data_IF_145311790485
#
_entry.id   IF_145311790485
#
_cell.length_a   1.000
_cell.length_b   1.000
_cell.length_c   1.000
_cell.angle_alpha   90.00
_cell.angle_beta   90.00
_cell.angle_gamma   90.00
#
_symmetry.space_group_name_H-M   'P 1'
#
loop_
_entity.id
_entity.type
_entity.pdbx_description
1 polymer ?
#
# COMPACT_ATOMS: atom_id res chain seq x y z
N UNK A 1 105.68 41.02 -0.20
CA UNK A 1 105.29 39.92 0.03
C UNK A 1 103.65 40.17 0.09
N UNK A 2 103.58 38.96 -1.05
CA UNK A 2 101.73 38.66 -1.24
C UNK A 2 101.30 37.96 -0.35
N UNK A 3 100.21 37.95 -0.10
CA UNK A 3 98.93 36.98 0.30
C UNK A 3 97.65 37.27 -0.35
N UNK A 4 97.39 36.82 -1.23
CA UNK A 4 95.47 36.64 -1.39
C UNK A 4 94.57 36.06 -0.76
N UNK A 5 93.69 35.95 0.15
CA UNK A 5 92.91 35.30 0.81
C UNK A 5 91.57 34.95 -0.07
N UNK A 6 91.66 33.40 -0.47
CA UNK A 6 90.49 32.85 -0.91
C UNK A 6 89.28 32.51 0.35
N UNK A 7 88.09 33.05 -0.11
CA UNK A 7 87.24 32.38 0.20
C UNK A 7 85.71 32.96 1.10
N UNK A 8 84.78 33.07 0.31
CA UNK A 8 83.73 33.73 0.75
C UNK A 8 82.16 32.13 0.20
N UNK A 9 82.57 31.24 1.23
CA UNK A 9 81.53 30.51 0.72
C UNK A 9 80.13 31.24 0.80
N UNK A 10 78.98 31.16 -0.28
CA UNK A 10 77.68 32.08 -0.38
C UNK A 10 77.11 31.32 0.42
N UNK A 11 75.84 31.17 1.47
CA UNK A 11 75.10 30.80 2.07
C UNK A 11 74.08 31.01 1.30
N UNK A 12 73.04 29.93 1.01
CA UNK A 12 71.98 29.86 0.18
C UNK A 12 71.07 29.05 1.57
N UNK A 13 69.55 30.43 1.59
CA UNK A 13 69.14 30.26 2.71
C UNK A 13 67.48 29.56 2.18
N UNK A 14 67.30 28.62 2.85
CA UNK A 14 66.06 27.89 1.76
C UNK A 14 64.93 28.91 2.71
N UNK A 15 63.70 29.36 1.30
CA UNK A 15 62.23 30.27 1.46
C UNK A 15 61.63 29.09 1.62
N UNK A 16 61.16 28.84 2.89
CA UNK A 16 60.18 28.27 3.30
C UNK A 16 59.47 29.13 2.93
N UNK A 17 58.32 28.22 2.07
CA UNK A 17 56.80 28.73 1.28
C UNK A 17 55.71 28.69 2.80
N UNK A 18 54.80 29.51 3.41
CA UNK A 18 53.65 29.61 4.32
C UNK A 18 52.18 28.92 3.67
N UNK A 19 52.13 27.29 3.89
CA UNK A 19 50.94 26.88 3.04
C UNK A 19 50.30 27.37 3.86
N UNK A 20 49.22 27.41 2.36
CA UNK A 20 47.79 28.24 2.53
C UNK A 20 46.67 27.63 3.33
N UNK A 21 45.88 28.57 3.68
CA UNK A 21 44.51 27.99 4.69
C UNK A 21 43.74 27.15 4.03
N UNK A 22 43.13 26.50 4.03
CA UNK A 22 42.04 25.53 4.03
C UNK A 22 40.73 26.11 4.25
N UNK A 23 40.14 26.64 3.13
CA UNK A 23 38.93 27.67 3.61
C UNK A 23 37.71 26.45 3.41
N UNK A 24 37.09 25.76 4.75
CA UNK A 24 35.69 25.05 5.10
C UNK A 24 34.35 25.68 4.76
N UNK A 25 34.05 25.77 3.46
CA UNK A 25 32.77 25.94 3.22
C UNK A 25 31.43 25.84 3.95
N UNK A 26 30.95 26.44 5.08
CA UNK A 26 29.87 26.09 5.67
C UNK A 26 28.62 26.48 5.30
N UNK A 27 27.97 26.03 4.50
CA UNK A 27 26.41 25.50 4.00
C UNK A 27 25.73 25.72 4.82
N UNK A 28 25.27 26.79 5.68
CA UNK A 28 24.30 27.12 6.05
C UNK A 28 22.39 27.31 5.43
N UNK A 29 22.14 26.02 5.16
CA UNK A 29 20.51 26.55 4.38
C UNK A 29 19.69 27.21 5.09
N UNK A 30 19.45 28.52 4.40
CA UNK A 30 18.69 29.84 5.37
C UNK A 30 17.12 28.44 5.41
N UNK A 31 16.40 29.18 6.48
CA UNK A 31 15.36 28.14 6.36
C UNK A 31 14.63 28.46 5.26
N UNK A 32 14.42 29.27 4.78
CA UNK A 32 13.74 28.81 3.06
C UNK A 32 14.64 27.73 2.49
N UNK A 33 15.59 27.85 2.13
CA UNK A 33 16.34 26.06 1.27
C UNK A 33 15.77 25.25 2.40
N UNK A 34 15.92 24.70 3.24
CA UNK A 34 15.53 23.70 4.02
C UNK A 34 13.82 23.43 3.76
N UNK A 35 13.02 24.48 3.57
CA UNK A 35 11.63 24.15 3.47
C UNK A 35 11.24 23.82 1.62
N UNK A 36 12.31 24.84 0.87
CA UNK A 36 12.56 24.34 -0.59
C UNK A 36 13.04 22.48 -0.59
N UNK A 37 14.11 21.80 -0.26
CA UNK A 37 14.19 20.94 -0.31
C UNK A 37 13.21 20.14 0.24
N UNK A 38 12.34 20.24 1.81
CA UNK A 38 11.92 19.51 2.36
C UNK A 38 10.31 19.18 1.53
N UNK A 39 10.08 20.49 0.84
CA UNK A 39 9.09 19.92 -0.31
C UNK A 39 9.14 19.31 -1.46
N UNK A 40 10.39 19.33 -2.25
CA UNK A 40 10.61 18.95 -3.43
C UNK A 40 11.03 17.30 -3.04
N UNK A 41 11.35 17.08 -1.82
CA UNK A 41 11.55 15.29 -1.62
C UNK A 41 9.74 14.86 -1.10
N UNK A 42 9.42 16.04 -0.35
CA UNK A 42 7.65 15.06 0.07
C UNK A 42 6.57 15.55 -0.98
N UNK A 43 6.52 16.31 -1.90
CA UNK A 43 5.85 16.25 -2.82
C UNK A 43 5.42 15.03 -3.85
N UNK A 44 6.30 14.17 -4.30
CA UNK A 44 6.09 12.78 -4.96
C UNK A 44 5.36 11.68 -4.11
N UNK A 45 5.46 12.33 -2.89
CA UNK A 45 4.73 11.06 -1.84
C UNK A 45 3.68 11.45 -1.61
N UNK A 46 3.31 12.90 -1.70
CA UNK A 46 1.82 13.67 -1.52
C UNK A 46 0.91 13.47 -2.63
N UNK A 47 1.60 13.33 -3.89
CA UNK A 47 1.11 12.93 -5.40
C UNK A 47 0.67 11.73 -5.44
N UNK A 48 1.36 10.74 -5.10
CA UNK A 48 1.15 9.14 -5.41
C UNK A 48 -0.03 9.13 -3.69
N UNK A 49 0.14 9.62 -2.96
CA UNK A 49 -1.06 9.33 -1.98
C UNK A 49 -2.05 9.77 -2.13
N UNK A 50 -2.54 11.19 -2.68
CA UNK A 50 -3.49 11.52 -3.57
C UNK A 50 -3.82 10.78 -4.75
N UNK A 51 -2.88 10.60 -5.46
CA UNK A 51 -3.70 9.09 -6.87
C UNK A 51 -3.98 8.07 -6.29
N UNK A 52 -3.48 7.81 -4.82
CA UNK A 52 -3.68 6.32 -4.43
C UNK A 52 -5.15 6.51 -3.64
N UNK A 53 -5.61 7.96 -2.95
CA UNK A 53 -6.68 8.02 -2.72
C UNK A 53 -8.02 8.43 -3.68
N UNK A 54 -7.92 9.01 -4.98
CA UNK A 54 -8.60 9.36 -5.99
C UNK A 54 -9.03 8.30 -6.91
N UNK A 55 -8.02 7.06 -6.86
CA UNK A 55 -7.91 5.57 -8.06
C UNK A 55 -7.73 4.45 -6.79
N UNK A 56 -7.77 4.99 -5.63
CA UNK A 56 -8.30 3.85 -4.98
C UNK A 56 -9.52 3.74 -4.87
N UNK A 57 -10.32 3.09 -5.77
CA UNK A 57 -12.02 2.64 -5.45
C UNK A 57 -11.92 2.25 -4.05
N UNK A 58 -12.44 3.07 -3.09
CA UNK A 58 -12.58 2.89 -1.44
C UNK A 58 -13.43 1.62 -1.33
N UNK A 59 -12.44 0.49 -0.97
CA UNK A 59 -12.88 -0.72 -0.21
C UNK A 59 -14.31 0.14 1.08
N UNK A 60 -15.24 0.53 0.26
CA UNK A 60 -16.70 0.51 0.69
C UNK A 60 -16.96 -0.79 1.11
N UNK A 61 -17.01 -1.18 2.61
CA UNK A 61 -17.98 -2.16 2.97
C UNK A 61 -19.14 -1.55 2.51
N UNK A 62 -19.73 -1.21 1.24
CA UNK A 62 -21.00 -0.80 1.16
C UNK A 62 -22.15 -2.19 1.93
N UNK A 63 -22.27 -1.86 3.30
CA UNK A 63 -23.80 -1.63 3.78
C UNK A 63 -25.03 -0.91 2.77
N UNK A 64 -25.00 -0.39 1.77
CA UNK A 64 -25.84 -0.07 0.69
C UNK A 64 -26.64 -0.98 1.33
N UNK A 65 -27.86 -1.11 0.72
CA UNK A 65 -29.35 -1.64 1.15
C UNK A 65 -29.32 -2.74 -0.52
N UNK A 66 -28.37 -3.71 -0.32
CA UNK A 66 -28.34 -5.11 -0.82
C UNK A 66 -29.87 -5.47 0.38
N UNK A 67 -30.98 -5.61 -0.05
CA UNK A 67 -31.41 -6.69 0.38
C UNK A 67 -31.29 -8.03 -0.03
N UNK A 68 -30.38 -8.43 0.82
CA UNK A 68 -29.84 -10.27 0.94
C UNK A 68 -31.04 -10.82 0.86
N UNK A 69 -31.52 -11.39 -0.16
CA UNK A 69 -32.82 -12.33 0.64
C UNK A 69 -31.97 -13.19 1.53
N UNK A 70 -32.54 -13.70 2.40
CA UNK A 70 -32.27 -14.65 3.33
C UNK A 70 -33.36 -16.06 3.49
N UNK A 71 -33.27 -16.95 3.79
CA UNK A 71 -34.09 -17.99 4.23
C UNK A 71 -33.84 -18.59 5.28
N UNK A 72 -34.59 -18.71 6.45
CA UNK A 72 -33.95 -19.45 7.53
C UNK A 72 -34.88 -21.15 7.16
N UNK A 73 -33.83 -21.96 7.61
CA UNK A 73 -34.04 -23.32 7.06
C UNK A 73 -34.79 -23.91 8.56
N UNK A 74 -35.71 -24.54 8.37
CA UNK A 74 -37.08 -25.70 9.08
C UNK A 74 -36.40 -26.96 9.24
N UNK A 75 -37.30 -27.40 10.22
CA UNK A 75 -36.68 -28.92 11.02
C UNK A 75 -36.88 -29.71 10.01
N UNK A 76 -36.18 -30.75 9.45
CA UNK A 76 -36.21 -31.40 8.14
C UNK A 76 -35.98 -31.32 6.48
N UNK A 77 -35.64 -30.14 6.64
CA UNK A 77 -35.61 -29.28 5.58
C UNK A 77 -33.91 -29.89 4.69
N UNK A 78 -33.62 -29.93 3.34
CA UNK A 78 -32.48 -30.55 3.20
C UNK A 78 -32.19 -29.44 2.29
N UNK A 79 -30.92 -29.03 1.73
CA UNK A 79 -30.38 -28.08 0.88
C UNK A 79 -31.34 -28.15 -0.84
N UNK A 80 -31.64 -29.32 -0.81
CA UNK A 80 -32.10 -29.76 -2.01
C UNK A 80 -33.88 -29.33 -2.52
N UNK A 81 -34.80 -29.40 -1.05
CA UNK A 81 -35.76 -29.19 -0.56
C UNK A 81 -35.59 -27.92 -0.98
N UNK A 82 -35.01 -27.26 -0.09
CA UNK A 82 -34.53 -25.29 -0.12
C UNK A 82 -34.51 -24.89 -1.41
N UNK A 83 -33.66 -25.79 -2.15
CA UNK A 83 -33.30 -25.10 -3.13
C UNK A 83 -34.20 -24.97 -4.81
N UNK A 84 -35.08 -26.45 -4.64
CA UNK A 84 -36.08 -26.52 -5.16
C UNK A 84 -37.50 -25.36 -5.05
N UNK A 85 -37.65 -24.88 -3.59
CA UNK A 85 -38.51 -23.69 -3.38
C UNK A 85 -38.41 -22.50 -4.06
N UNK A 86 -36.97 -22.26 -3.16
CA UNK A 86 -36.43 -21.12 -3.77
C UNK A 86 -36.45 -20.68 -5.31
N UNK A 87 -36.01 -22.14 -6.27
CA UNK A 87 -36.29 -21.71 -7.78
C UNK A 87 -36.70 -22.61 -8.39
N UNK A 88 -37.73 -22.75 -8.83
CA UNK A 88 -38.43 -23.78 -9.06
C UNK A 88 -38.43 -23.55 -10.63
N UNK A 89 -37.87 -22.83 -11.48
CA UNK A 89 -37.55 -22.69 -12.98
C UNK A 89 -36.47 -23.20 -13.45
N UNK A 90 -35.50 -23.02 -12.20
CA UNK A 90 -34.12 -22.75 -12.50
C UNK A 90 -33.72 -24.80 -12.07
N UNK A 91 -32.26 -24.91 -12.45
CA UNK A 91 -32.49 -26.69 -12.46
C UNK A 91 -31.54 -26.69 -10.77
N UNK A 92 -32.29 -27.56 -10.33
CA UNK A 92 -32.18 -27.86 -8.46
C UNK A 92 -30.47 -27.75 -8.58
N UNK A 93 -29.75 -28.40 -8.88
CA UNK A 93 -28.53 -28.81 -9.01
C UNK A 93 -27.63 -27.50 -8.98
N UNK A 94 -27.96 -26.76 -10.00
CA UNK A 94 -27.14 -25.03 -9.70
C UNK A 94 -27.63 -24.68 -9.21
N UNK A 95 -29.23 -24.14 -8.12
CA UNK A 95 -29.07 -23.71 -7.21
C UNK A 95 -28.79 -23.96 -5.85
N UNK A 96 -28.57 -25.51 -5.86
CA UNK A 96 -27.95 -26.07 -4.69
C UNK A 96 -26.27 -25.53 -4.98
N UNK A 97 -25.55 -25.79 -5.95
CA UNK A 97 -23.73 -25.26 -6.29
C UNK A 97 -24.00 -23.71 -5.87
N UNK A 98 -24.72 -22.89 -6.88
CA UNK A 98 -24.61 -21.77 -5.85
C UNK A 98 -25.26 -21.28 -4.76
N UNK A 99 -25.92 -21.72 -3.63
CA UNK A 99 -26.23 -21.76 -1.89
C UNK A 99 -25.11 -22.36 -1.22
N UNK A 100 -23.98 -23.27 -1.92
CA UNK A 100 -22.65 -23.55 -1.03
C UNK A 100 -21.88 -22.75 -1.56
N UNK A 101 -21.62 -22.32 -2.74
CA UNK A 101 -20.54 -21.06 -3.13
C UNK A 101 -21.12 -19.63 -2.55
N UNK A 102 -21.97 -19.44 -2.40
CA UNK A 102 -22.30 -18.30 -1.11
C UNK A 102 -22.54 -18.20 0.16
N UNK A 103 -22.95 -19.46 0.83
CA UNK A 103 -23.11 -19.41 2.18
C UNK A 103 -21.53 -20.23 2.36
N UNK A 104 -20.57 -20.53 1.69
CA UNK A 104 -19.82 -21.09 2.32
C UNK A 104 -20.12 -22.60 2.76
N UNK A 105 -21.09 -23.35 2.22
CA UNK A 105 -20.98 -24.39 3.44
C UNK A 105 -20.08 -25.66 2.51
N UNK A 106 -19.63 -26.80 3.68
CA UNK A 106 -18.83 -27.76 3.65
C UNK A 106 -19.58 -28.79 3.17
N UNK A 107 -20.80 -28.83 3.31
CA UNK A 107 -21.62 -30.31 3.55
C UNK A 107 -23.12 -29.42 2.76
N UNK A 108 -23.48 -29.97 2.46
CA UNK A 108 -25.14 -30.59 1.90
C UNK A 108 -25.77 -30.20 2.93
N UNK A 109 -25.75 -30.99 4.39
CA UNK A 109 -26.44 -30.91 5.67
C UNK A 109 -26.53 -29.77 6.34
N UNK A 110 -27.67 -29.42 6.48
CA UNK A 110 -28.07 -28.01 6.74
C UNK A 110 -28.74 -27.98 8.60
N UNK A 111 -28.27 -27.53 9.54
CA UNK A 111 -29.23 -27.19 10.71
C UNK A 111 -30.68 -26.51 10.28
N UNK A 112 -31.43 -26.83 11.50
CA UNK A 112 -32.56 -26.30 11.69
C UNK A 112 -32.18 -24.57 12.19
N UNK A 113 -33.01 -24.07 11.82
CA UNK A 113 -32.97 -22.43 12.07
C UNK A 113 -31.54 -22.25 11.87
N UNK A 114 -30.70 -22.79 10.23
CA UNK A 114 -29.52 -21.63 9.76
C UNK A 114 -29.73 -20.80 9.01
N UNK A 115 -29.49 -19.84 8.76
CA UNK A 115 -30.24 -18.84 7.54
C UNK A 115 -29.13 -19.34 6.77
N UNK A 116 -29.71 -19.19 5.50
CA UNK A 116 -29.19 -19.52 4.23
C UNK A 116 -29.23 -17.93 3.42
N UNK A 117 -27.98 -17.59 3.10
CA UNK A 117 -28.43 -16.36 1.73
C UNK A 117 -28.68 -16.82 0.33
N UNK A 118 -29.79 -16.35 0.25
CA UNK A 118 -30.45 -16.80 -1.46
C UNK A 118 -29.50 -15.71 -2.35
N UNK A 119 -28.92 -16.15 -3.56
CA UNK A 119 -28.01 -15.63 -4.65
C UNK A 119 -29.35 -14.39 -5.22
N UNK A 120 -28.69 -12.87 -5.66
CA UNK A 120 -29.82 -12.42 -6.15
C UNK A 120 -30.44 -12.56 -7.27
N UNK A 121 -29.82 -13.46 -7.85
CA UNK A 121 -30.30 -13.82 -9.71
C UNK A 121 -31.89 -14.87 -8.59
N UNK A 122 -31.97 -15.44 -7.65
CA UNK A 122 -33.38 -16.20 -7.22
C UNK A 122 -33.68 -15.21 -6.18
N UNK A 123 -33.99 -14.01 -5.66
CA UNK A 123 -34.19 -13.55 -5.42
C UNK A 123 -35.32 -12.80 -5.20
N UNK A 124 -36.19 -12.88 -6.57
CA UNK A 124 -37.26 -12.28 -7.10
C UNK A 124 -38.85 -13.01 -6.26
#
# INVERSE_FOLDING_TARGET
MSTIAYGSAIAVTPVSYASAPTVRTRLRLTRRGRAVIAALVSLPLVIALAMMALNGGGATASAGDATVATVTVEAGESLWSVAAAVAPEASTADVVADLIAVNELSSAELLPGQVLVIPARYAD
#
